data_IF_110519692496
#
_entry.id   IF_110519692496
#
_cell.length_a   1.000
_cell.length_b   1.000
_cell.length_c   1.000
_cell.angle_alpha   90.00
_cell.angle_beta   90.00
_cell.angle_gamma   90.00
#
_symmetry.space_group_name_H-M   'P 1'
#
loop_
_entity.id
_entity.type
_entity.pdbx_description
1 polymer ?
#
# COMPACT_ATOMS: atom_id res chain seq x y z
N UNK A 1 -28.23 -0.73 -15.90
CA UNK A 1 -27.49 -1.61 -15.94
C UNK A 1 -27.12 -2.53 -14.81
N UNK A 2 -26.33 -3.12 -15.08
CA UNK A 2 -25.15 -4.06 -14.03
C UNK A 2 -24.67 -2.93 -13.53
N UNK A 3 -23.91 -3.62 -12.02
CA UNK A 3 -23.19 -2.65 -11.15
C UNK A 3 -21.63 -2.83 -12.02
N UNK A 4 -21.75 -4.15 -12.35
CA UNK A 4 -19.91 -4.19 -13.64
C UNK A 4 -20.17 -3.39 -14.49
N UNK A 5 -21.03 -3.18 -15.69
CA UNK A 5 -21.76 -2.88 -16.55
C UNK A 5 -21.36 -0.77 -15.81
N UNK A 6 -22.40 -0.40 -15.21
CA UNK A 6 -22.12 1.16 -14.75
C UNK A 6 -20.90 0.99 -14.40
N UNK A 7 -20.37 0.10 -13.61
CA UNK A 7 -18.50 0.54 -13.42
C UNK A 7 -17.72 0.85 -14.71
N UNK A 8 -17.71 -0.28 -15.55
CA UNK A 8 -17.43 -0.24 -16.70
C UNK A 8 -17.26 0.88 -17.65
N UNK A 9 -18.41 1.56 -17.57
CA UNK A 9 -18.76 2.51 -18.50
C UNK A 9 -18.26 4.03 -17.94
N UNK A 10 -18.09 4.17 -16.07
CA UNK A 10 -17.54 5.09 -15.45
C UNK A 10 -16.33 5.42 -16.31
N UNK A 11 -15.28 3.99 -15.89
CA UNK A 11 -14.19 4.00 -16.07
C UNK A 11 -13.92 4.54 -17.86
N UNK A 12 -14.06 4.01 -18.56
CA UNK A 12 -13.98 4.10 -20.19
C UNK A 12 -14.15 5.76 -20.17
N UNK A 13 -15.18 6.69 -19.48
CA UNK A 13 -15.56 7.90 -19.57
C UNK A 13 -14.49 9.01 -19.44
N UNK A 14 -14.17 8.40 -18.56
CA UNK A 14 -12.99 9.39 -17.95
C UNK A 14 -11.85 9.90 -18.96
N UNK A 15 -11.48 11.38 -18.70
CA UNK A 15 -10.81 11.17 -19.75
C UNK A 15 -9.04 12.43 -18.73
N UNK A 16 -8.16 12.22 -19.28
CA UNK A 16 -6.86 12.50 -18.38
C UNK A 16 -7.12 13.92 -18.04
N UNK A 17 -7.50 14.57 -19.03
CA UNK A 17 -7.11 16.18 -19.17
C UNK A 17 -8.71 17.09 -18.38
N UNK A 18 -9.31 15.81 -18.01
CA UNK A 18 -10.45 16.21 -17.18
C UNK A 18 -10.19 16.05 -15.74
N UNK A 19 -9.20 14.95 -15.18
CA UNK A 19 -8.71 15.18 -13.57
C UNK A 19 -8.18 16.29 -13.30
N UNK A 20 -8.76 16.71 -11.95
CA UNK A 20 -7.82 17.84 -10.77
C UNK A 20 -6.43 17.13 -10.98
N UNK A 21 -6.07 18.84 -11.39
CA UNK A 21 -4.69 18.71 -10.57
C UNK A 21 -3.97 18.12 -9.60
N UNK A 22 -4.47 18.31 -8.35
CA UNK A 22 -4.44 17.56 -7.02
C UNK A 22 -4.23 15.68 -7.54
N UNK A 23 -5.44 15.54 -8.08
CA UNK A 23 -5.10 14.47 -8.07
C UNK A 23 -3.75 13.68 -8.59
N UNK A 24 -3.49 14.59 -9.57
CA UNK A 24 -1.97 13.96 -10.50
C UNK A 24 -0.73 14.58 -9.35
N UNK A 25 -1.05 14.91 -8.50
CA UNK A 25 0.10 15.47 -7.60
C UNK A 25 -0.25 14.55 -6.42
N UNK A 26 -1.55 13.75 -6.35
CA UNK A 26 -1.25 12.70 -5.01
C UNK A 26 -0.70 11.08 -5.60
N UNK A 27 -0.97 11.27 -6.56
CA UNK A 27 -0.38 10.13 -7.91
C UNK A 27 1.08 10.40 -8.03
N UNK A 28 1.71 11.41 -8.10
CA UNK A 28 2.88 11.87 -8.26
C UNK A 28 3.21 11.35 -6.46
N UNK A 29 3.11 11.86 -5.48
CA UNK A 29 3.00 11.32 -3.92
C UNK A 29 3.39 9.91 -3.94
N UNK A 30 2.39 9.12 -3.98
CA UNK A 30 2.35 7.51 -4.10
C UNK A 30 3.28 7.04 -4.84
N UNK A 31 3.72 7.27 -6.05
CA UNK A 31 4.74 7.04 -6.78
C UNK A 31 6.00 7.59 -6.10
N UNK A 32 6.41 8.62 -5.90
CA UNK A 32 7.63 8.86 -4.85
C UNK A 32 7.48 7.65 -3.89
N UNK A 33 6.37 7.16 -3.04
CA UNK A 33 6.33 6.48 -2.32
C UNK A 33 6.84 5.22 -2.48
N UNK A 34 5.70 4.62 -3.28
CA UNK A 34 6.31 2.77 -3.90
C UNK A 34 7.67 2.73 -4.52
N UNK A 35 8.09 3.51 -5.25
CA UNK A 35 9.35 3.04 -5.68
C UNK A 35 10.63 2.68 -4.71
N UNK A 36 10.56 4.13 -3.40
CA UNK A 36 11.30 4.07 -2.36
C UNK A 36 10.82 2.84 -1.75
N UNK A 37 9.69 2.03 -1.38
CA UNK A 37 9.28 1.16 -0.70
C UNK A 37 10.09 -0.32 -1.48
N UNK A 38 9.54 0.02 -2.67
CA UNK A 38 9.78 -1.18 -3.41
C UNK A 38 11.25 -1.17 -3.68
N UNK A 39 12.29 0.01 -3.94
CA UNK A 39 13.91 0.19 -3.99
C UNK A 39 14.61 -0.61 -3.08
N UNK A 40 13.90 -0.24 -1.74
CA UNK A 40 14.66 -0.95 -0.07
C UNK A 40 14.31 -2.00 0.20
N UNK A 41 13.13 -2.37 -0.72
CA UNK A 41 12.95 -4.59 -0.43
C UNK A 41 14.05 -4.77 -1.02
N UNK A 42 14.70 -4.39 -2.48
CA UNK A 42 15.02 -5.28 -3.14
C UNK A 42 16.26 -6.33 -3.22
N UNK A 43 16.67 -6.42 -1.95
CA UNK A 43 17.82 -7.47 -1.48
C UNK A 43 17.25 -8.18 -0.44
N UNK A 44 15.73 -7.86 0.16
CA UNK A 44 15.44 -8.77 0.64
C UNK A 44 15.31 -10.92 0.49
N UNK A 45 15.30 -11.16 1.31
CA UNK A 45 15.43 -13.48 0.60
C UNK A 45 14.41 -13.64 -0.58
N UNK A 46 12.93 -13.32 0.20
CA UNK A 46 11.74 -13.64 -0.80
C UNK A 46 12.11 -12.91 -2.33
N UNK A 47 12.51 -11.38 -2.22
CA UNK A 47 12.41 -10.64 -3.09
C UNK A 47 13.64 -11.26 -3.90
N UNK A 48 14.39 -12.08 -3.73
CA UNK A 48 15.49 -12.16 -4.46
C UNK A 48 15.22 -14.00 -5.22
N UNK A 49 14.33 -14.27 -3.98
CA UNK A 49 13.68 -15.95 -4.67
C UNK A 49 12.98 -15.70 -5.86
N UNK A 50 11.79 -14.28 -5.58
CA UNK A 50 10.90 -14.37 -6.48
C UNK A 50 11.63 -13.85 -7.71
N UNK A 51 12.51 -12.46 -8.01
CA UNK A 51 13.29 -12.40 -8.82
C UNK A 51 13.93 -13.62 -9.74
N UNK A 52 14.42 -14.62 -9.06
CA UNK A 52 15.34 -15.63 -9.96
C UNK A 52 14.37 -16.65 -10.47
N UNK A 53 13.21 -16.76 -9.84
CA UNK A 53 12.07 -17.48 -10.43
C UNK A 53 11.81 -17.18 -11.51
N UNK A 54 11.31 -15.60 -11.34
CA UNK A 54 11.10 -14.68 -12.67
C UNK A 54 12.23 -14.61 -14.01
N UNK A 55 13.43 -14.90 -13.72
CA UNK A 55 14.12 -14.97 -14.33
C UNK A 55 14.34 -16.75 -15.38
N UNK A 56 14.01 -17.36 -14.57
CA UNK A 56 14.02 -18.84 -14.69
C UNK A 56 12.96 -18.80 -15.79
N UNK A 57 11.79 -18.43 -15.31
CA UNK A 57 10.36 -18.16 -16.58
C UNK A 57 11.11 -17.49 -17.80
N UNK A 58 11.67 -17.07 -17.61
CA UNK A 58 11.87 -16.44 -18.91
C UNK A 58 10.91 -15.58 -19.74
N UNK A 59 11.02 -14.73 -20.72
CA UNK A 59 10.22 -13.71 -21.30
C UNK A 59 10.77 -12.91 -21.91
N UNK A 60 9.69 -12.30 -23.15
CA UNK A 60 9.95 -10.94 -23.79
C UNK A 60 10.29 -9.64 -23.30
N UNK A 61 11.91 -9.23 -23.05
CA UNK A 61 12.19 -8.24 -22.13
C UNK A 61 11.18 -7.20 -22.71
N UNK A 62 10.23 -6.85 -22.13
CA UNK A 62 9.75 -5.64 -22.28
C UNK A 62 9.26 -4.47 -21.45
N UNK A 63 9.44 -4.86 -19.83
CA UNK A 63 9.13 -4.41 -18.99
C UNK A 63 10.02 -4.70 -17.41
N UNK A 64 10.67 -3.11 -17.06
CA UNK A 64 11.30 -3.76 -16.38
C UNK A 64 11.13 -3.92 -14.92
N UNK A 65 11.88 -5.11 -14.09
CA UNK A 65 11.97 -5.29 -12.50
C UNK A 65 12.67 -4.40 -11.62
N UNK A 66 12.07 -3.44 -10.83
CA UNK A 66 12.81 -2.64 -10.20
C UNK A 66 13.99 -3.12 -9.21
N UNK A 67 15.08 -2.37 -9.44
CA UNK A 67 15.97 -2.56 -8.54
C UNK A 67 17.31 -3.88 -8.72
N UNK A 68 16.75 -4.77 -9.74
CA UNK A 68 17.01 -6.07 -10.22
C UNK A 68 18.15 -5.93 -11.38
N UNK A 69 18.03 -4.78 -12.61
CA UNK A 69 18.20 -4.83 -13.97
C UNK A 69 17.26 -5.85 -14.84
N UNK A 70 16.62 -6.53 -14.25
CA UNK A 70 16.33 -8.01 -14.93
C UNK A 70 14.90 -6.84 -15.92
N UNK A 71 14.35 -7.89 -17.10
CA UNK A 71 13.47 -7.32 -17.81
C UNK A 71 12.74 -8.60 -18.18
N UNK A 72 11.45 -8.06 -18.67
CA UNK A 72 10.95 -9.75 -18.19
C UNK A 72 9.16 -9.13 -18.83
N UNK A 73 8.53 -10.32 -18.96
CA UNK A 73 7.08 -9.69 -20.19
C UNK A 73 6.23 -8.84 -18.48
N UNK A 74 4.72 -7.78 -18.88
CA UNK A 74 4.68 -6.89 -18.29
C UNK A 74 4.07 -7.96 -17.15
N UNK A 75 3.48 -8.43 -17.15
CA UNK A 75 2.63 -9.67 -15.91
C UNK A 75 3.25 -9.97 -15.08
N UNK A 76 4.75 -10.93 -15.54
CA UNK A 76 5.96 -10.90 -14.35
C UNK A 76 6.57 -9.69 -13.74
N UNK A 77 6.77 -8.97 -14.34
CA UNK A 77 7.44 -7.11 -13.53
C UNK A 77 6.23 -7.17 -13.02
N UNK A 78 5.22 -7.10 -13.64
CA UNK A 78 3.77 -6.27 -12.04
C UNK A 78 3.71 -7.78 -10.92
N UNK A 79 3.80 -8.67 -11.13
CA UNK A 79 4.16 -9.20 -9.92
C UNK A 79 4.72 -8.78 -9.07
N UNK A 80 6.55 -9.36 -9.40
CA UNK A 80 7.14 -8.85 -8.96
C UNK A 80 7.58 -7.31 -8.44
N UNK A 81 7.27 -6.71 -8.98
CA UNK A 81 7.47 -5.23 -8.52
C UNK A 81 6.45 -4.94 -7.31
N UNK A 82 5.01 -5.16 -7.51
CA UNK A 82 3.60 -5.66 -6.38
C UNK A 82 4.46 -6.56 -5.37
N UNK A 83 4.82 -7.09 -5.51
CA UNK A 83 5.74 -7.49 -4.41
C UNK A 83 6.57 -6.88 -3.44
N UNK A 84 7.40 -5.81 -3.98
CA UNK A 84 8.67 -5.34 -3.05
C UNK A 84 7.75 -4.38 -2.84
N UNK A 85 6.31 -4.22 -3.30
CA UNK A 85 6.15 -2.54 -3.04
C UNK A 85 4.92 -3.05 -1.43
N UNK A 86 4.71 -4.07 -1.20
CA UNK A 86 4.17 -4.33 0.27
C UNK A 86 4.98 -5.17 0.91
N UNK A 87 6.20 -5.80 0.60
CA UNK A 87 6.84 -6.55 1.51
C UNK A 87 7.13 -6.11 2.81
N UNK A 88 7.59 -4.98 2.96
CA UNK A 88 7.55 -4.11 4.22
C UNK A 88 6.38 -4.00 5.21
N UNK A 89 5.73 -3.59 4.57
CA UNK A 89 4.24 -3.00 5.07
C UNK A 89 4.61 -1.40 5.11
N UNK A 90 5.34 -0.96 4.42
CA UNK A 90 5.38 0.55 4.57
C UNK A 90 4.92 1.43 2.98
N UNK A 91 3.68 1.09 2.82
CA UNK A 91 3.51 1.41 1.50
C UNK A 91 2.35 2.88 1.57
N UNK A 92 1.08 2.92 1.07
CA UNK A 92 0.16 3.43 1.76
C UNK A 92 -1.20 2.83 2.60
N UNK A 93 -2.27 3.63 2.91
CA UNK A 93 -3.42 2.85 3.05
C UNK A 93 -4.63 3.66 2.86
N UNK A 94 -5.62 3.32 2.53
CA UNK A 94 -6.78 3.99 2.46
C UNK A 94 -7.79 3.64 3.88
N UNK A 95 -7.60 4.86 4.35
CA UNK A 95 -8.23 4.58 5.67
C UNK A 95 -9.72 4.04 5.99
N UNK A 96 -10.52 4.66 5.16
CA UNK A 96 -12.08 3.75 4.95
C UNK A 96 -11.98 2.36 4.94
N UNK A 97 -11.79 1.94 4.48
CA UNK A 97 -11.03 0.49 4.30
C UNK A 97 -10.11 -0.40 4.30
N UNK A 98 -9.00 0.21 4.78
CA UNK A 98 -7.23 -0.63 5.07
C UNK A 98 -7.45 -0.96 4.11
N UNK A 99 -7.26 -1.24 2.86
CA UNK A 99 -6.95 -1.36 1.31
C UNK A 99 -5.14 -0.21 1.45
N UNK A 100 -4.46 -1.25 0.63
CA UNK A 100 -3.09 -1.08 -0.05
C UNK A 100 -3.37 -0.64 -1.41
N UNK A 101 -4.30 1.03 -1.86
CA UNK A 101 -4.15 0.61 -3.35
C UNK A 101 -2.78 0.81 -3.94
N UNK A 102 -1.95 1.06 -3.79
CA UNK A 102 -0.70 1.31 -4.23
C UNK A 102 -0.16 0.19 -4.85
N UNK A 103 0.44 -0.91 -4.19
CA UNK A 103 0.94 -1.79 -4.26
C UNK A 103 0.35 -3.08 -5.43
N UNK A 104 -0.63 -3.05 -5.49
CA UNK A 104 -1.20 -3.57 -7.12
C UNK A 104 -1.51 -2.70 -7.88
N UNK A 105 -1.93 -1.25 -8.09
CA UNK A 105 -2.17 -0.69 -9.42
C UNK A 105 -0.69 0.12 -9.81
N UNK A 106 0.21 0.67 -9.14
CA UNK A 106 1.55 0.82 -9.85
C UNK A 106 2.02 0.54 -10.23
N UNK A 107 2.54 -0.90 -10.15
CA UNK A 107 3.06 -2.15 -10.30
C UNK A 107 2.64 -2.81 -12.00
N UNK A 108 1.24 -2.67 -12.04
CA UNK A 108 0.28 -3.40 -13.23
C UNK A 108 0.61 -2.06 -14.24
N UNK A 109 0.57 -0.49 -13.86
CA UNK A 109 0.75 1.20 -14.57
C UNK A 109 2.23 0.70 -14.95
N UNK A 110 2.77 0.88 -14.46
CA UNK A 110 4.22 0.95 -14.81
C UNK A 110 4.95 0.34 -15.54
N UNK A 111 4.50 -1.37 -15.66
CA UNK A 111 4.99 -2.56 -16.50
C UNK A 111 3.67 -2.54 -17.84
N UNK A 112 2.73 -2.07 -17.73
CA UNK A 112 1.97 -1.64 -19.03
C UNK A 112 2.25 -0.72 -20.20
N UNK A 113 2.45 0.59 -19.14
CA UNK A 113 3.23 1.79 -19.72
C UNK A 113 4.58 1.84 -20.43
N UNK A 114 5.56 1.01 -19.76
CA UNK A 114 6.37 0.95 -20.28
C UNK A 114 6.14 0.05 -21.83
N UNK A 115 5.68 -1.64 -21.45
CA UNK A 115 5.49 -2.03 -22.79
C UNK A 115 4.97 -1.30 -23.64
N UNK A 116 4.37 -0.30 -23.66
CA UNK A 116 3.21 0.50 -25.13
C UNK A 116 3.71 1.89 -25.30
N UNK A 117 4.35 2.08 -24.36
CA UNK A 117 5.11 3.29 -24.53
C UNK A 117 4.15 4.83 -24.12
N UNK A 118 3.30 4.77 -22.90
CA UNK A 118 2.22 5.92 -22.78
C UNK A 118 2.84 6.71 -21.99
N UNK A 119 2.54 7.96 -22.25
CA UNK A 119 2.94 9.18 -21.81
C UNK A 119 3.08 9.04 -20.44
N UNK A 120 4.12 9.91 -19.29
CA UNK A 120 3.79 10.54 -17.82
C UNK A 120 2.54 10.55 -17.08
N UNK A 121 1.76 11.29 -18.31
CA UNK A 121 0.35 11.83 -18.02
C UNK A 121 -0.81 10.74 -18.19
N UNK A 122 -0.42 9.78 -18.85
CA UNK A 122 -1.62 8.91 -19.00
C UNK A 122 -1.42 7.63 -17.96
N UNK A 123 -0.02 7.44 -17.82
CA UNK A 123 0.46 6.37 -16.33
C UNK A 123 -0.20 6.81 -15.00
N UNK A 124 -0.09 8.49 -14.85
CA UNK A 124 -0.32 9.30 -13.83
C UNK A 124 -2.04 8.71 -13.55
N UNK A 125 -2.77 8.97 -14.69
CA UNK A 125 -4.36 9.12 -14.74
C UNK A 125 -4.71 7.56 -14.72
N UNK A 126 -4.06 6.63 -15.12
CA UNK A 126 -4.17 5.50 -14.96
C UNK A 126 -4.30 4.51 -14.16
N UNK A 127 -3.34 5.26 -12.85
CA UNK A 127 -3.22 4.95 -11.65
C UNK A 127 -4.20 5.95 -10.87
N UNK A 128 -4.59 6.25 -11.19
CA UNK A 128 -5.60 7.28 -10.37
C UNK A 128 -7.25 7.05 -10.66
N UNK A 129 -7.53 6.37 -11.57
CA UNK A 129 -8.41 5.11 -12.10
C UNK A 129 -8.35 4.14 -11.09
N UNK A 130 -7.02 3.38 -11.45
CA UNK A 130 -7.27 2.28 -10.91
C UNK A 130 -7.04 2.59 -9.41
N UNK A 131 -7.10 3.28 -8.71
CA UNK A 131 -6.93 3.54 -7.49
C UNK A 131 -8.28 3.69 -6.62
N UNK A 132 -9.11 4.75 -7.71
CA UNK A 132 -10.45 5.00 -7.46
C UNK A 132 -10.85 3.98 -6.98
N UNK A 133 -10.89 3.05 -8.35
CA UNK A 133 -12.25 1.64 -8.62
C UNK A 133 -11.47 0.30 -7.55
N UNK A 134 -10.18 0.61 -6.79
CA UNK A 134 -9.90 -0.38 -5.93
C UNK A 134 -10.79 0.27 -4.41
N UNK A 135 -10.59 1.46 -4.42
CA UNK A 135 -10.99 2.21 -3.20
C UNK A 135 -12.60 2.01 -3.46
N UNK A 136 -13.51 2.27 -4.48
CA UNK A 136 -14.55 1.90 -4.29
C UNK A 136 -15.19 0.68 -4.36
N UNK A 137 -14.71 -0.10 -4.84
CA UNK A 137 -14.84 -2.00 -4.46
C UNK A 137 -14.64 -2.34 -3.16
N UNK A 138 -13.56 -1.88 -2.28
CA UNK A 138 -13.13 -1.59 -1.21
C UNK A 138 -14.66 -1.31 -0.25
N UNK A 139 -14.68 -0.27 -0.34
CA UNK A 139 -15.99 0.38 -0.05
C UNK A 139 -16.85 -0.39 0.10
N UNK A 140 -17.57 -0.77 -1.16
CA UNK A 140 -18.77 -1.30 -1.61
C UNK A 140 -19.10 -2.86 -0.46
N UNK A 141 -17.54 -3.50 0.26
CA UNK A 141 -17.92 -4.31 0.58
C UNK A 141 -17.35 -4.57 2.49
N UNK A 142 -16.36 -3.12 2.86
CA UNK A 142 -15.71 -3.27 3.98
C UNK A 142 -17.24 -2.73 4.78
N UNK A 143 -17.15 -3.37 6.47
CA UNK A 143 -16.09 -4.53 6.88
C UNK A 143 -16.25 -5.44 6.73
N UNK A 144 -17.40 -6.07 6.23
CA UNK A 144 -18.07 -7.21 6.28
C UNK A 144 -17.12 -8.43 5.48
N UNK A 145 -16.18 -8.00 4.47
CA UNK A 145 -15.39 -8.75 3.71
C UNK A 145 -14.11 -8.62 4.30
N UNK A 146 -13.84 -7.93 5.08
CA UNK A 146 -12.26 -7.85 5.90
C UNK A 146 -12.90 -8.43 6.97
N UNK A 147 -13.73 -8.58 8.16
CA UNK A 147 -13.79 -9.31 8.79
C UNK A 147 -14.46 -10.88 8.74
N UNK A 148 -14.79 -11.41 7.69
CA UNK A 148 -14.70 -12.63 7.22
C UNK A 148 -13.27 -12.97 7.04
N UNK A 149 -12.32 -12.26 7.00
CA UNK A 149 -11.04 -13.06 6.81
C UNK A 149 -10.13 -12.63 5.19
N UNK A 150 -10.96 -11.88 5.00
CA UNK A 150 -10.05 -11.52 3.52
C UNK A 150 -8.86 -10.46 3.16
N UNK A 151 -8.23 -10.21 2.58
CA UNK A 151 -7.06 -9.17 2.70
C UNK A 151 -7.33 -8.07 1.32
N UNK A 152 -8.27 -7.29 2.02
CA UNK A 152 -8.85 -6.25 0.86
C UNK A 152 -7.85 -5.74 -0.49
N UNK A 153 -6.79 -5.42 0.02
CA UNK A 153 -5.36 -5.65 -1.14
C UNK A 153 -5.45 -6.39 -2.04
N UNK A 154 -5.56 -8.07 -1.80
CA UNK A 154 -5.35 -9.01 -2.51
C UNK A 154 -6.79 -8.53 -3.66
N UNK A 155 -8.30 -9.00 -2.93
CA UNK A 155 -9.59 -9.35 -3.65
C UNK A 155 -10.01 -7.54 -4.39
N UNK A 156 -9.57 -6.61 -3.63
CA UNK A 156 -10.38 -5.33 -4.58
C UNK A 156 -9.51 -4.65 -5.43
N UNK A 157 -7.66 -4.91 -4.74
CA UNK A 157 -6.71 -4.22 -5.48
C UNK A 157 -6.50 -4.78 -7.04
N UNK A 158 -7.37 -5.98 -7.51
CA UNK A 158 -7.59 -6.55 -8.60
C UNK A 158 -8.01 -6.15 -9.66
N UNK A 159 -9.14 -5.46 -9.01
CA UNK A 159 -10.31 -4.70 -10.32
C UNK A 159 -9.73 -3.54 -10.16
N UNK A 160 -8.72 -3.11 -9.49
CA UNK A 160 -8.24 -1.34 -9.45
C UNK A 160 -7.58 -1.91 -10.82
N UNK A 161 -6.34 -3.05 -10.80
CA UNK A 161 -4.72 -3.07 -11.96
C UNK A 161 -5.68 -3.51 -12.89
N UNK A 162 -7.22 -3.95 -13.01
CA UNK A 162 -8.10 -4.14 -13.91
C UNK A 162 -8.52 -2.79 -14.62
N UNK A 163 -8.52 -2.05 -13.71
CA UNK A 163 -9.01 -0.55 -14.70
C UNK A 163 -7.93 0.35 -14.73
N UNK A 164 -7.00 0.15 -14.10
CA UNK A 164 -6.09 0.96 -15.09
C UNK A 164 -5.20 0.59 -16.14
N UNK A 165 -5.13 -0.78 -16.23
CA UNK A 165 -5.01 -1.56 -17.09
C UNK A 165 -5.75 -1.03 -19.00
N UNK A 166 -7.01 -1.48 -18.27
CA UNK A 166 -8.44 -1.66 -19.50
C UNK A 166 -8.50 -0.18 -19.94
N UNK A 167 -8.00 0.80 -18.80
CA UNK A 167 -8.04 2.62 -19.50
C UNK A 167 -6.80 2.97 -20.35
N UNK A 168 -5.22 2.36 -20.00
CA UNK A 168 -4.08 2.73 -20.73
C UNK A 168 -4.36 2.18 -22.44
N UNK A 169 -5.29 0.78 -22.29
CA UNK A 169 -5.37 0.16 -23.47
C UNK A 169 -6.47 0.77 -24.35
N UNK A 170 -7.17 1.72 -24.15
CA UNK A 170 -8.32 2.27 -24.42
C UNK A 170 -9.48 1.18 -25.23
N UNK A 171 -9.81 0.04 -23.92
CA UNK A 171 -10.74 -1.05 -24.17
C UNK A 171 -12.23 0.09 -24.10
N UNK A 172 -13.05 -1.17 -24.88
CA UNK A 172 -14.30 -0.21 -24.95
C UNK A 172 -15.07 -1.10 -23.83
N UNK A 173 -16.08 -0.15 -22.92
CA UNK A 173 -16.61 -0.79 -22.05
C UNK A 173 -17.30 -1.64 -21.82
N UNK A 174 -17.42 -2.40 -23.09
CA UNK A 174 -18.21 -4.45 -22.55
C UNK A 174 -16.57 -5.24 -22.64
N UNK A 175 -15.51 -4.53 -23.33
CA UNK A 175 -14.26 -5.04 -23.18
C UNK A 175 -13.59 -5.25 -21.33
N UNK A 176 -14.21 -4.05 -21.15
CA UNK A 176 -13.89 -3.70 -19.48
C UNK A 176 -14.28 -4.26 -18.87
N UNK A 177 -16.23 -4.75 -18.82
CA UNK A 177 -16.82 -5.39 -18.22
C UNK A 177 -16.27 -7.17 -18.48
N UNK A 178 -15.41 -7.32 -19.37
CA UNK A 178 -15.13 -8.45 -19.44
C UNK A 178 -13.99 -8.64 -18.60
N UNK A 179 -12.96 -7.78 -18.97
CA UNK A 179 -11.83 -7.76 -18.19
C UNK A 179 -12.15 -7.69 -16.64
N UNK A 180 -13.39 -7.08 -16.37
CA UNK A 180 -13.64 -6.86 -14.73
C UNK A 180 -14.33 -8.01 -14.41
N UNK A 181 -15.04 -9.14 -15.22
CA UNK A 181 -14.88 -10.65 -14.84
C UNK A 181 -13.99 -11.85 -14.81
N UNK A 182 -12.75 -11.40 -16.04
CA UNK A 182 -11.39 -12.00 -15.74
C UNK A 182 -10.90 -11.63 -14.69
N UNK A 183 -10.61 -10.72 -13.90
CA UNK A 183 -9.96 -10.39 -13.20
C UNK A 183 -10.48 -10.68 -11.55
N UNK A 184 -12.21 -10.60 -11.49
CA UNK A 184 -12.82 -10.33 -10.12
C UNK A 184 -12.73 -12.23 -9.79
N UNK A 185 -12.67 -13.09 -10.44
CA UNK A 185 -12.76 -14.37 -10.95
C UNK A 185 -11.17 -15.24 -9.87
N UNK A 186 -10.21 -13.94 -9.97
CA UNK A 186 -9.14 -13.94 -9.27
C UNK A 186 -8.91 -13.57 -8.32
N UNK A 187 -10.22 -12.81 -7.49
CA UNK A 187 -10.00 -11.57 -6.39
C UNK A 187 -10.14 -13.19 -5.11
N UNK A 188 -8.93 -12.82 -4.58
CA UNK A 188 -8.44 -13.61 -2.98
C UNK A 188 -7.07 -13.35 -2.55
N UNK A 189 -6.87 -13.76 -1.47
CA UNK A 189 -5.75 -13.64 -0.65
C UNK A 189 -6.55 -13.34 1.16
N UNK A 190 -6.29 -14.55 2.14
CA UNK A 190 -6.50 -14.98 3.25
C UNK A 190 -5.80 -14.03 4.16
N UNK A 191 -6.25 -13.27 5.34
CA UNK A 191 -5.52 -12.56 6.74
C UNK A 191 -4.73 -13.49 7.50
N UNK A 192 -5.10 -14.56 7.89
CA UNK A 192 -4.25 -15.68 8.20
C UNK A 192 -2.29 -15.55 7.82
N UNK A 193 -2.37 -15.39 6.23
CA UNK A 193 -1.08 -15.50 6.58
C UNK A 193 0.13 -13.89 6.54
N UNK A 194 -1.03 -12.81 7.61
CA UNK A 194 -0.21 -11.67 7.41
C UNK A 194 0.86 -11.91 9.07
N UNK A 195 1.76 -11.22 8.83
CA UNK A 195 2.99 -11.14 9.25
C UNK A 195 4.15 -12.33 8.67
N UNK A 196 3.54 -12.77 7.72
CA UNK A 196 4.89 -13.77 6.59
C UNK A 196 4.85 -13.10 5.62
N UNK A 197 6.25 -13.58 4.80
CA UNK A 197 6.75 -13.02 3.33
C UNK A 197 5.11 -13.17 2.52
N UNK A 198 3.91 -14.85 2.84
CA UNK A 198 3.21 -14.73 1.74
C UNK A 198 2.31 -13.28 1.43
N UNK A 199 2.20 -12.70 3.01
CA UNK A 199 1.21 -11.19 2.86
C UNK A 199 1.31 -10.92 1.56
N UNK A 200 2.72 -10.36 1.30
CA UNK A 200 3.16 -9.35 0.14
C UNK A 200 2.90 -10.25 -1.33
N UNK A 201 2.55 -11.70 -1.60
CA UNK A 201 2.07 -11.93 -2.99
C UNK A 201 0.79 -11.52 -3.03
N UNK A 202 -0.35 -11.04 -2.15
CA UNK A 202 -1.58 -10.62 -2.57
C UNK A 202 -1.79 -9.04 -3.41
N UNK A 203 -1.01 -8.37 -3.18
CA UNK A 203 -1.29 -7.32 -4.49
C UNK A 203 -0.38 -7.58 -5.27
N UNK A 204 0.95 -8.24 -5.29
CA UNK A 204 1.73 -8.98 -6.60
C UNK A 204 0.71 -9.66 -7.49
N UNK A 205 -0.46 -10.69 -7.19
CA UNK A 205 -1.33 -11.45 -7.92
C UNK A 205 -1.82 -10.34 -8.48
N UNK A 206 -2.72 -9.49 -7.44
CA UNK A 206 -3.59 -8.68 -8.10
C UNK A 206 -3.03 -7.59 -9.73
N UNK A 207 -1.79 -6.89 -9.06
CA UNK A 207 -1.31 -6.66 -10.20
C UNK A 207 -1.01 -7.57 -11.41
N UNK A 208 -0.51 -8.31 -11.17
CA UNK A 208 -0.59 -9.46 -12.52
C UNK A 208 -1.60 -9.76 -13.24
N UNK A 209 -2.69 -10.33 -12.87
CA UNK A 209 -4.04 -10.95 -12.86
C UNK A 209 -4.82 -9.26 -13.67
N UNK A 210 -4.40 -8.31 -12.79
CA UNK A 210 -5.38 -7.42 -13.77
C UNK A 210 -5.08 -6.88 -15.09
N UNK A 211 -3.91 -7.14 -14.80
CA UNK A 211 -3.14 -6.62 -15.98
C UNK A 211 -3.46 -7.82 -17.14
N UNK A 212 -2.93 -9.09 -16.65
CA UNK A 212 -3.31 -10.62 -17.72
C UNK A 212 -4.97 -10.32 -18.03
N UNK A 213 -5.75 -10.07 -17.40
CA UNK A 213 -7.01 -9.75 -17.57
C UNK A 213 -7.82 -8.55 -18.34
N UNK A 214 -6.91 -7.80 -18.44
CA UNK A 214 -7.16 -6.60 -19.58
C UNK A 214 -6.84 -7.00 -21.03
N UNK A 215 -5.89 -7.66 -21.06
CA UNK A 215 -4.84 -8.35 -22.18
C UNK A 215 -5.64 -9.38 -22.88
N UNK A 216 -6.65 -9.84 -22.15
CA UNK A 216 -7.37 -10.92 -22.25
C UNK A 216 -8.65 -10.94 -22.86
N UNK A 217 -9.12 -9.79 -22.25
CA UNK A 217 -10.26 -9.26 -22.44
C UNK A 217 -10.32 -8.13 -24.37
N UNK A 218 -9.09 -7.64 -24.02
CA UNK A 218 -8.69 -7.04 -25.70
C UNK A 218 -8.37 -8.43 -26.59
N UNK A 219 -8.04 -9.15 -26.35
CA UNK A 219 -7.91 -10.00 -27.05
C UNK A 219 -9.74 -10.93 -27.53
N UNK A 220 -10.49 -10.95 -27.00
CA UNK A 220 -11.84 -10.73 -27.26
C UNK A 220 -12.13 -12.26 -26.10
N UNK A 221 -11.71 -12.49 -24.43
CA UNK A 221 -12.25 -13.25 -23.69
C UNK A 221 -13.46 -12.15 -23.10
N UNK A 222 -14.54 -13.34 -23.33
CA UNK A 222 -15.65 -12.95 -22.96
C UNK A 222 -15.98 -12.94 -21.00
N UNK A 223 -16.69 -12.50 -20.47
CA UNK A 223 -17.70 -12.75 -19.25
C UNK A 223 -19.02 -12.60 -18.73
N UNK A 224 -19.84 -12.82 -17.65
CA UNK A 224 -20.59 -12.58 -17.41
C UNK A 224 -21.24 -11.28 -17.70
N UNK A 225 -22.28 -10.83 -17.71
CA UNK A 225 -22.57 -9.26 -17.45
C UNK A 225 -22.90 -8.68 -16.04
N UNK A 226 -22.43 -9.40 -14.87
CA UNK A 226 -22.18 -8.91 -13.51
C UNK A 226 -21.21 -9.53 -13.13
N UNK A 227 -20.68 -9.56 -12.87
CA UNK A 227 -19.43 -10.27 -12.28
C UNK A 227 -19.49 -10.02 -10.22
N UNK A 228 -19.48 -8.20 -10.39
CA UNK A 228 -19.75 -7.80 -9.14
C UNK A 228 -21.12 -8.22 -8.06
N UNK A 229 -21.99 -7.75 -8.83
CA UNK A 229 -23.58 -7.87 -8.23
C UNK A 229 -24.37 -9.45 -8.45
N UNK A 230 -23.98 -9.79 -9.38
CA UNK A 230 -24.34 -10.75 -10.24
C UNK A 230 -24.80 -12.24 -8.59
N UNK A 231 -25.70 -12.85 -8.88
CA UNK A 231 -26.07 -14.19 -8.19
C UNK A 231 -25.14 -14.44 -7.14
N UNK A 232 -24.11 -15.34 -8.10
CA UNK A 232 -22.65 -15.63 -7.61
C UNK A 232 -21.64 -14.63 -7.79
N UNK A 233 -21.82 -13.39 -7.43
CA UNK A 233 -20.52 -12.30 -8.29
C UNK A 233 -19.83 -12.08 -6.99
N UNK A 234 -18.72 -10.82 -6.96
CA UNK A 234 -17.77 -10.24 -5.65
C UNK A 234 -18.94 -10.54 -4.67
N UNK A 235 -19.92 -9.53 -4.53
CA UNK A 235 -20.26 -9.28 -3.14
C UNK A 235 -20.85 -10.86 -2.36
N UNK A 236 -21.98 -11.12 -2.73
CA UNK A 236 -22.43 -12.59 -3.03
C UNK A 236 -21.67 -13.38 -2.31
N UNK A 237 -20.37 -13.98 -2.69
CA UNK A 237 -19.37 -14.75 -2.33
C UNK A 237 -18.25 -14.31 -1.39
N UNK A 238 -18.17 -13.12 -1.89
CA UNK A 238 -16.81 -12.86 -0.80
C UNK A 238 -17.28 -11.86 0.01
N UNK A 239 -18.43 -11.26 0.50
CA UNK A 239 -18.88 -10.29 1.06
C UNK A 239 -20.64 -10.68 1.61
N UNK A 240 -20.74 -12.08 2.02
CA UNK A 240 -22.02 -12.40 2.16
C UNK A 240 -22.87 -11.87 2.95
N UNK A 241 -22.41 -11.37 4.27
CA UNK A 241 -22.75 -10.60 5.18
C UNK A 241 -23.50 -9.13 5.01
N UNK A 242 -22.99 -8.68 3.74
CA UNK A 242 -23.24 -7.49 3.66
C UNK A 242 -22.85 -6.59 2.62
N UNK A 243 -23.34 -6.13 1.69
CA UNK A 243 -22.40 -4.81 0.60
C UNK A 243 -23.45 -3.46 0.53
N UNK A 244 -22.55 -2.64 0.25
CA UNK A 244 -23.02 -1.18 -0.11
C UNK A 244 -22.96 -0.96 -1.67
N UNK A 245 -23.90 -0.98 -3.02
CA UNK A 245 -24.22 -0.69 -3.86
C UNK A 245 -23.78 0.26 -4.60
N UNK A 246 -24.28 1.47 -3.01
CA UNK A 246 -23.94 2.99 -3.50
C UNK A 246 -22.46 3.42 -3.43
N UNK A 247 -21.77 2.81 -2.48
CA UNK A 247 -20.46 2.88 -2.45
C UNK A 247 -19.77 2.97 -3.84
N UNK A 248 -20.13 2.32 -4.29
CA UNK A 248 -19.06 1.70 -6.02
C UNK A 248 -19.44 2.87 -6.90
N UNK A 249 -20.37 2.90 -7.52
CA UNK A 249 -20.89 4.00 -8.51
C UNK A 249 -21.33 5.39 -8.40
N UNK A 250 -21.52 5.90 -6.92
CA UNK A 250 -21.86 7.12 -6.44
C UNK A 250 -20.77 7.66 -6.86
N UNK A 251 -21.35 8.86 -7.13
CA UNK A 251 -20.26 10.12 -7.04
C UNK A 251 -18.65 10.29 -7.82
N UNK A 252 -18.63 8.88 -8.79
CA UNK A 252 -17.23 8.53 -9.39
C UNK A 252 -16.88 9.92 -10.43
N UNK A 253 -15.83 9.90 -10.34
CA UNK A 253 -15.45 11.15 -11.01
C UNK A 253 -15.94 12.63 -10.92
N UNK A 254 -16.02 12.61 -9.68
CA UNK A 254 -16.44 14.11 -8.63
C UNK A 254 -15.69 13.95 -7.83
N UNK A 255 -15.72 13.45 -6.84
CA UNK A 255 -15.10 12.33 -5.31
C UNK A 255 -14.16 11.56 -5.93
N UNK A 256 -12.62 11.99 -5.33
CA UNK A 256 -11.89 10.71 -5.52
C UNK A 256 -11.18 9.97 -4.26
N UNK A 257 -11.30 9.35 -4.01
CA UNK A 257 -10.94 8.19 -2.53
C UNK A 257 -9.31 8.55 -2.28
N UNK A 258 -8.47 9.07 -3.54
CA UNK A 258 -7.13 8.99 -3.16
C UNK A 258 -6.79 10.48 -2.32
N UNK A 259 -8.27 11.22 -1.98
CA UNK A 259 -8.19 12.10 -0.88
C UNK A 259 -7.90 11.29 0.97
N UNK A 260 -8.89 10.61 0.55
CA UNK A 260 -8.76 9.58 1.70
C UNK A 260 -7.50 8.56 2.36
N UNK A 261 -6.76 8.92 0.91
CA UNK A 261 -5.58 7.81 1.49
C UNK A 261 -4.24 8.85 2.08
N UNK A 262 -3.87 7.89 2.92
CA UNK A 262 -2.25 8.16 3.45
C UNK A 262 -1.38 7.53 3.61
N UNK A 263 0.07 7.90 3.46
CA UNK A 263 1.44 7.51 3.32
C UNK A 263 2.07 7.22 4.37
N UNK A 264 2.42 6.28 4.97
CA UNK A 264 2.80 5.47 6.16
C UNK A 264 4.11 6.05 6.47
N UNK A 265 4.25 6.79 7.75
CA UNK A 265 5.69 7.51 7.67
C UNK A 265 6.43 6.58 8.62
N UNK A 266 5.74 5.56 9.07
CA UNK A 266 6.19 3.97 9.86
C UNK A 266 5.73 2.66 9.11
N UNK A 267 7.05 1.77 8.95
CA UNK A 267 6.88 0.81 8.53
C UNK A 267 6.70 -0.63 9.33
N UNK A 268 5.17 -0.62 9.25
CA UNK A 268 4.03 -1.29 10.25
C UNK A 268 2.70 -1.05 9.96
N UNK A 269 1.99 -1.99 10.84
CA UNK A 269 0.24 -1.46 10.83
C UNK A 269 0.15 -0.03 11.14
N UNK A 270 -1.14 0.38 10.46
CA UNK A 270 -1.45 1.72 10.25
C UNK A 270 -2.15 2.20 11.82
N UNK A 271 -2.89 1.21 12.26
CA UNK A 271 -3.46 1.58 13.65
C UNK A 271 -2.47 1.61 14.59
N UNK A 272 -1.41 1.61 14.54
CA UNK A 272 -0.07 1.91 15.18
C UNK A 272 0.52 3.06 15.35
N UNK A 273 -0.10 3.83 14.30
CA UNK A 273 1.30 5.11 13.97
C UNK A 273 0.91 6.20 14.94
N UNK A 274 -0.35 6.25 15.50
CA UNK A 274 -0.69 7.46 16.51
C UNK A 274 -0.16 7.17 17.81
N UNK A 275 0.10 5.61 18.27
CA UNK A 275 0.91 5.02 19.66
C UNK A 275 2.25 6.11 19.31
N UNK A 276 3.06 5.15 17.74
CA UNK A 276 4.22 6.33 17.83
C UNK A 276 4.55 7.95 17.44
N UNK A 277 3.67 8.09 17.21
CA UNK A 277 3.79 9.59 17.25
C UNK A 277 3.56 9.95 18.86
N UNK A 278 2.59 9.97 19.32
CA UNK A 278 2.72 9.93 21.27
C UNK A 278 3.90 9.65 21.46
N UNK A 279 4.96 8.59 21.49
CA UNK A 279 5.82 8.04 22.22
C UNK A 279 7.04 8.71 21.94
N UNK A 280 6.96 8.91 20.12
CA UNK A 280 8.05 9.97 19.59
C UNK A 280 7.99 11.04 20.52
N UNK A 281 6.79 11.67 20.73
CA UNK A 281 6.44 13.81 21.07
C UNK A 281 7.07 13.52 22.50
N UNK A 282 6.45 12.74 23.57
CA UNK A 282 7.17 12.58 24.81
C UNK A 282 8.37 12.21 24.91
N UNK A 283 8.90 11.17 24.08
CA UNK A 283 10.17 11.37 24.34
C UNK A 283 11.05 12.06 24.52
N UNK A 284 11.09 12.96 23.10
CA UNK A 284 11.40 14.37 22.61
C UNK A 284 11.59 15.74 23.64
N UNK A 285 9.71 15.74 23.98
CA UNK A 285 9.69 17.06 25.39
C UNK A 285 10.23 16.49 26.72
N UNK A 286 10.31 15.53 26.86
CA UNK A 286 10.86 15.29 28.23
C UNK A 286 12.31 14.71 28.84
N UNK A 287 13.29 14.35 27.24
CA UNK A 287 13.94 13.72 26.57
C UNK A 287 14.40 12.16 27.56
N UNK A 288 13.15 11.49 27.75
CA UNK A 288 13.41 10.06 27.63
C UNK A 288 14.02 9.09 27.50
N UNK A 289 14.51 8.35 28.20
CA UNK A 289 15.26 7.09 28.20
C UNK A 289 14.60 5.73 28.81
N UNK A 290 14.70 4.41 28.03
CA UNK A 290 14.61 3.54 28.59
C UNK A 290 14.43 3.22 29.45
N UNK A 291 15.52 3.55 30.14
CA UNK A 291 16.12 2.88 32.02
C UNK A 291 15.32 3.86 32.94
N UNK A 292 14.45 5.36 32.48
CA UNK A 292 13.86 6.00 33.27
C UNK A 292 12.02 5.24 33.14
N UNK A 293 11.72 4.50 32.82
CA UNK A 293 10.40 4.16 31.79
C UNK A 293 10.36 2.93 32.80
N UNK A 294 8.63 3.06 33.93
CA UNK A 294 8.51 2.32 34.30
C UNK A 294 7.35 1.52 33.82
N UNK A 295 6.59 2.17 33.09
CA UNK A 295 5.46 1.44 32.26
C UNK A 295 5.08 2.53 31.09
N UNK A 296 4.47 2.00 29.91
CA UNK A 296 3.43 2.39 29.05
C UNK A 296 2.07 1.85 28.80
N UNK A 297 1.31 2.68 29.07
CA UNK A 297 0.06 2.12 28.99
C UNK A 297 -0.45 3.42 27.46
N UNK A 298 -1.33 2.44 26.57
CA UNK A 298 -1.91 2.88 24.89
C UNK A 298 -3.57 2.77 25.46
N UNK A 299 -4.09 4.23 25.61
CA UNK A 299 -5.66 4.12 25.48
C UNK A 299 -6.10 3.95 23.20
N UNK A 300 -6.73 3.18 22.81
CA UNK A 300 -6.51 2.88 21.44
C UNK A 300 -7.97 2.01 21.25
N UNK A 301 -8.05 2.08 19.62
CA UNK A 301 -9.09 1.89 19.31
C UNK A 301 -8.89 0.23 19.18
N UNK A 302 -9.82 -0.65 18.75
CA UNK A 302 -9.99 -2.21 19.22
C UNK A 302 -9.17 -3.09 18.13
N UNK A 303 -9.08 -2.29 17.29
CA UNK A 303 -8.15 -2.97 15.98
C UNK A 303 -6.47 -2.86 16.06
N UNK A 304 -6.33 -2.49 16.92
CA UNK A 304 -4.64 -2.35 17.52
C UNK A 304 -4.68 -3.50 18.36
N UNK A 305 -5.08 -3.86 19.51
CA UNK A 305 -5.39 -5.93 19.87
C UNK A 305 -5.55 -6.58 18.62
N UNK A 306 -6.33 -6.49 17.93
CA UNK A 306 -6.99 -7.32 16.81
C UNK A 306 -5.88 -7.61 16.00
N UNK A 307 -4.83 -6.89 15.47
CA UNK A 307 -4.62 -6.78 14.20
C UNK A 307 -3.03 -6.54 14.90
N UNK A 308 -2.27 -5.93 15.96
CA UNK A 308 -1.02 -5.97 16.17
C UNK A 308 -0.65 -6.65 17.44
N UNK A 309 -1.40 -7.16 18.63
CA UNK A 309 -1.23 -7.43 19.27
C UNK A 309 -0.76 -9.00 19.19
N UNK A 310 1.17 -8.67 18.63
CA UNK A 310 2.33 -9.85 19.10
C UNK A 310 2.90 -9.44 19.90
N UNK A 311 2.86 -9.95 21.58
CA UNK A 311 4.11 -9.43 22.80
C UNK A 311 5.56 -10.22 22.32
N UNK A 312 5.53 -11.27 21.92
CA UNK A 312 6.72 -11.60 22.04
C UNK A 312 6.62 -12.15 20.38
N UNK A 313 7.66 -10.99 19.63
CA UNK A 313 7.81 -11.24 18.03
C UNK A 313 9.29 -11.49 18.05
N UNK A 314 9.59 -12.23 17.02
CA UNK A 314 11.09 -12.97 16.82
C UNK A 314 11.74 -12.72 15.58
N UNK A 315 10.60 -12.15 14.95
CA UNK A 315 11.47 -11.42 13.29
C UNK A 315 10.85 -10.64 13.43
N UNK A 316 11.36 -9.99 12.18
CA UNK A 316 11.13 -8.44 11.44
C UNK A 316 9.91 -8.16 11.03
N UNK A 317 9.72 -9.05 10.19
CA UNK A 317 8.01 -8.98 10.12
C UNK A 317 6.52 -8.99 11.07
N UNK A 318 6.97 -10.15 12.26
CA UNK A 318 6.48 -10.35 13.40
C UNK A 318 6.37 -9.03 13.98
N UNK A 319 7.56 -7.96 14.27
CA UNK A 319 7.64 -6.88 14.71
C UNK A 319 6.66 -5.60 14.37
N UNK A 320 6.46 -5.64 13.14
CA UNK A 320 5.70 -5.09 12.09
C UNK A 320 4.68 -5.16 12.92
N UNK A 321 4.26 -6.19 13.38
CA UNK A 321 2.27 -6.47 13.93
C UNK A 321 2.62 -6.74 15.06
N UNK A 322 3.29 -5.68 15.87
CA UNK A 322 3.36 -6.13 17.33
C UNK A 322 3.56 -3.98 18.25
N UNK A 323 2.23 -4.06 18.78
CA UNK A 323 2.14 -2.32 19.35
C UNK A 323 2.97 -2.13 20.35
N UNK A 324 3.06 -3.18 21.07
CA UNK A 324 4.49 -3.38 22.18
C UNK A 324 5.71 -2.62 21.10
N UNK A 325 5.93 -3.47 20.49
CA UNK A 325 7.32 -3.01 19.62
C UNK A 325 7.33 -2.15 19.29
N UNK A 326 6.49 -1.38 18.60
CA UNK A 326 6.37 -0.10 17.96
C UNK A 326 6.46 0.84 19.24
N UNK A 327 6.00 1.04 20.10
CA UNK A 327 6.13 1.93 21.84
C UNK A 327 8.10 1.50 21.92
N UNK A 328 8.24 0.35 22.27
CA UNK A 328 9.44 0.38 22.87
C UNK A 328 10.36 0.61 21.65
N UNK A 329 9.97 0.65 20.48
CA UNK A 329 11.39 0.96 19.60
C UNK A 329 11.15 2.64 19.71
N UNK A 330 9.80 2.91 19.48
CA UNK A 330 9.77 4.79 19.55
C UNK A 330 10.61 5.35 20.39
N UNK A 331 10.00 4.95 21.72
CA UNK A 331 10.51 5.01 22.93
C UNK A 331 12.19 4.85 22.73
N UNK A 332 13.13 4.11 22.58
CA UNK A 332 14.37 3.81 22.08
C UNK A 332 15.35 4.62 21.20
N UNK A 333 14.57 4.48 20.16
CA UNK A 333 15.68 5.28 18.74
C UNK A 333 14.81 6.42 18.75
N UNK A 334 13.59 6.81 18.95
CA UNK A 334 13.01 8.01 18.13
C UNK A 334 12.46 7.73 16.96
N UNK A 335 11.82 6.92 16.11
CA UNK A 335 11.82 6.44 14.89
C UNK A 335 10.96 5.01 14.78
N UNK A 336 10.29 4.99 13.50
CA UNK A 336 9.55 3.68 13.55
C UNK A 336 9.83 3.47 11.76
N UNK A 337 11.31 3.57 11.26
CA UNK A 337 11.58 3.22 9.87
C UNK A 337 11.45 1.63 10.08
N UNK A 338 11.70 1.29 8.66
CA UNK A 338 12.19 -0.07 8.93
C UNK A 338 13.38 -0.57 9.50
N UNK A 339 14.62 0.53 9.44
CA UNK A 339 15.94 -0.32 10.69
C UNK A 339 14.96 -0.33 12.27
N UNK A 340 14.13 -0.03 12.69
CA UNK A 340 13.67 -0.66 13.50
C UNK A 340 13.18 -1.63 13.76
N UNK A 341 12.44 -2.43 13.08
CA UNK A 341 12.17 -3.84 12.50
C UNK A 341 13.01 -4.85 11.86
N UNK A 342 14.65 -4.74 12.24
CA UNK A 342 15.06 -6.03 11.95
C UNK A 342 14.92 -6.92 12.76
N UNK A 343 15.15 -8.07 12.72
CA UNK A 343 15.58 -9.17 13.18
C UNK A 343 16.18 -8.75 14.71
N UNK A 344 17.50 -8.13 14.28
CA UNK A 344 18.65 -7.44 15.51
C UNK A 344 17.64 -7.10 16.77
N UNK A 345 16.87 -5.78 15.92
CA UNK A 345 16.07 -4.97 16.92
C UNK A 345 14.56 -5.58 17.62
N UNK A 346 14.39 -6.38 16.66
CA UNK A 346 12.67 -7.01 17.59
C UNK A 346 13.36 -7.63 18.62
N UNK A 347 14.47 -8.86 18.71
CA UNK A 347 15.60 -9.06 19.53
C UNK A 347 16.08 -8.46 20.29
N UNK A 348 16.50 -7.27 20.70
CA UNK A 348 17.52 -6.49 21.32
C UNK A 348 17.02 -6.14 22.67
N UNK A 349 17.76 -6.61 23.55
CA UNK A 349 16.94 -6.88 25.04
C UNK A 349 16.65 -5.95 25.99
N UNK A 350 17.16 -4.23 25.23
CA UNK A 350 16.48 -3.34 25.67
C UNK A 350 15.17 -2.65 25.67
N UNK A 351 15.01 -3.23 23.96
CA UNK A 351 13.71 -2.98 23.91
C UNK A 351 12.46 -4.21 24.05
N UNK A 352 13.24 -5.63 24.50
CA UNK A 352 12.28 -6.41 24.76
C UNK A 352 12.17 -6.33 26.11
N UNK A 353 12.84 -5.63 26.85
CA UNK A 353 12.64 -5.55 28.32
C UNK A 353 11.54 -4.31 28.31
N UNK A 354 11.63 -3.40 27.48
CA UNK A 354 10.67 -2.25 27.78
C UNK A 354 9.51 -2.67 27.14
N UNK A 355 8.96 -3.54 25.66
CA UNK A 355 8.17 -4.24 25.66
C UNK A 355 7.31 -4.95 26.32
N UNK A 356 7.96 -5.33 27.35
CA UNK A 356 7.24 -6.37 28.19
C UNK A 356 6.25 -5.15 29.09
N UNK A 357 6.39 -4.27 29.44
CA UNK A 357 5.77 -3.13 29.98
C UNK A 357 5.31 -2.16 29.16
N UNK A 358 5.02 -2.59 27.93
CA UNK A 358 3.32 -1.74 27.22
C UNK A 358 2.04 -2.71 27.86
N UNK A 359 1.44 -1.62 27.89
CA UNK A 359 0.00 -2.36 28.12
C UNK A 359 -0.95 -1.21 27.15
N UNK A 360 -2.65 -2.04 26.75
CA UNK A 360 -3.25 -1.70 25.94
C UNK A 360 -4.67 -1.35 26.85
N UNK A 361 -5.39 -0.21 26.22
CA UNK A 361 -6.45 -0.32 27.25
C UNK A 361 -7.81 0.17 26.10
N UNK A 362 -8.64 -0.71 25.91
CA UNK A 362 -9.49 -0.37 24.75
C UNK A 362 -10.06 0.97 24.97
N UNK A 363 -10.32 1.62 23.94
CA UNK A 363 -11.28 3.56 23.61
C UNK A 363 -12.25 2.54 22.67
N UNK A 364 -13.59 2.44 22.92
CA UNK A 364 -14.13 1.93 21.88
C UNK A 364 -14.93 3.68 21.21
N UNK A 365 -14.45 4.13 21.69
CA UNK A 365 -15.17 6.18 21.08
C UNK A 365 -13.63 6.66 20.23
N UNK A 366 -12.83 5.99 19.96
CA UNK A 366 -11.66 6.69 19.29
C UNK A 366 -11.76 6.34 18.00
N UNK A 367 -10.98 6.87 17.32
CA UNK A 367 -10.70 6.76 15.86
C UNK A 367 -9.53 5.28 15.43
N UNK A 368 -10.00 5.28 14.41
CA UNK A 368 -8.71 4.08 14.08
C UNK A 368 -6.85 5.08 13.93
N UNK A 369 -6.65 5.97 14.08
CA UNK A 369 -5.94 6.98 13.84
C UNK A 369 -5.68 7.84 15.46
N UNK A 370 -6.64 7.16 15.91
CA UNK A 370 -6.80 8.11 17.69
C UNK A 370 -5.68 7.44 18.64
N UNK A 371 -5.26 7.53 19.67
CA UNK A 371 -4.76 7.95 20.84
C UNK A 371 -4.38 8.54 21.97
N UNK A 372 -4.17 7.78 23.07
CA UNK A 372 -3.58 8.75 24.47
C UNK A 372 -2.63 7.68 24.52
N UNK A 373 -1.53 8.51 24.97
CA UNK A 373 -0.19 7.52 25.46
C UNK A 373 -0.16 8.22 26.96
N UNK A 374 0.34 7.16 28.00
CA UNK A 374 0.83 7.48 29.05
C UNK A 374 2.10 6.73 29.37
N UNK A 375 2.98 7.39 30.02
CA UNK A 375 4.88 7.25 30.14
C UNK A 375 4.38 7.21 31.87
N UNK A 376 4.65 6.09 32.48
CA UNK A 376 4.66 6.41 34.10
C UNK A 376 6.43 5.99 34.20
N UNK A 377 6.88 6.75 34.84
CA UNK A 377 8.04 6.65 35.42
C UNK A 377 8.24 6.13 36.69
N UNK A 378 9.87 5.52 36.96
CA UNK A 378 10.58 5.04 37.80
C UNK A 378 10.05 5.44 39.00
N UNK A 379 10.02 7.20 39.44
CA UNK A 379 10.01 8.04 40.33
C UNK A 379 8.28 7.93 40.72
N UNK A 380 7.46 7.79 40.02
CA UNK A 380 6.11 7.20 40.06
C UNK A 380 5.40 8.22 39.24
N UNK A 381 5.93 9.39 38.85
CA UNK A 381 5.27 10.42 37.96
C UNK A 381 4.92 9.88 36.63
N UNK A 382 3.88 10.51 36.01
CA UNK A 382 3.76 10.31 34.68
C UNK A 382 3.51 11.98 33.71
N UNK A 383 3.59 11.00 32.87
CA UNK A 383 3.86 11.95 31.63
C UNK A 383 2.72 11.38 30.26
N UNK A 384 1.57 12.44 29.57
CA UNK A 384 0.95 11.80 28.47
C UNK A 384 0.96 12.97 27.41
N UNK A 385 0.21 12.20 26.46
CA UNK A 385 -0.04 12.92 25.62
C UNK A 385 -1.36 12.21 24.55
N UNK A 386 -2.28 12.90 23.83
CA UNK A 386 -3.16 12.49 22.77
C UNK A 386 -2.81 13.28 21.29
N UNK A 387 -3.11 11.87 20.62
CA UNK A 387 -2.91 12.22 19.21
C UNK A 387 -4.41 11.71 18.64
N UNK A 388 -4.85 13.04 18.39
CA UNK A 388 -6.00 12.90 17.22
C UNK A 388 -6.08 12.50 16.14
N UNK A 389 -4.88 12.49 15.70
CA UNK A 389 -4.63 12.10 14.08
C UNK A 389 -3.76 11.58 13.82
N UNK A 390 -3.26 10.58 13.25
CA UNK A 390 -1.50 9.94 13.15
C UNK A 390 -1.40 10.61 11.84
N UNK A 391 -0.08 11.03 12.15
CA UNK A 391 0.88 11.59 11.09
C UNK A 391 0.92 10.36 9.67
N UNK A 392 0.77 10.89 8.57
CA UNK A 392 0.02 10.51 7.78
C UNK A 392 -0.85 9.78 7.13
N UNK A 393 -1.82 10.03 8.12
CA UNK A 393 -3.77 10.20 7.42
C UNK A 393 -4.37 11.10 7.00
N UNK A 394 -5.47 11.14 6.24
CA UNK A 394 -6.03 12.34 5.42
C UNK A 394 -5.97 13.92 6.27
N UNK A 395 -5.81 13.50 7.60
CA UNK A 395 -6.35 14.60 8.29
C UNK A 395 -5.08 15.16 8.61
N UNK A 396 -3.78 14.64 9.14
CA UNK A 396 -2.67 14.64 9.28
C UNK A 396 -1.86 14.58 7.91
N UNK A 397 -1.64 14.61 6.97
CA UNK A 397 -0.77 14.17 5.81
C UNK A 397 0.53 14.53 6.18
N UNK A 398 1.46 13.52 5.53
CA UNK A 398 2.73 14.03 5.34
C UNK A 398 3.16 14.83 4.24
N UNK A 399 3.75 16.30 4.82
CA UNK A 399 4.31 16.85 3.54
C UNK A 399 5.15 16.48 2.27
N UNK A 400 5.30 17.06 0.94
CA UNK A 400 6.01 16.83 0.42
C UNK A 400 7.54 16.40 0.55
N UNK A 401 8.35 17.12 1.61
CA UNK A 401 9.46 17.44 2.19
C UNK A 401 9.38 16.27 3.40
N UNK A 402 8.59 15.84 4.27
CA UNK A 402 9.25 14.70 4.72
C UNK A 402 8.66 13.44 3.91
N UNK A 403 7.93 12.93 2.39
CA UNK A 403 7.89 12.25 1.50
C UNK A 403 9.34 12.24 0.77
N UNK A 404 10.00 13.24 0.85
CA UNK A 404 11.24 13.55 -0.17
C UNK A 404 12.49 12.78 0.90
N UNK A 405 11.96 13.27 2.17
CA UNK A 405 12.92 12.76 3.64
C UNK A 405 13.39 11.36 3.36
N UNK A 406 11.70 10.78 3.84
CA UNK A 406 11.85 9.31 3.68
C UNK A 406 12.23 8.13 2.39
N UNK A 407 12.20 9.13 1.14
CA UNK A 407 12.43 8.96 -0.19
C UNK A 407 14.03 8.47 0.33
N UNK A 408 14.19 9.68 0.18
CA UNK A 408 15.92 10.13 0.05
C UNK A 408 16.86 8.97 1.43
N UNK A 409 15.99 8.70 2.15
CA UNK A 409 16.71 7.15 3.27
C UNK A 409 16.72 6.18 2.63
N UNK A 410 15.34 6.06 2.23
CA UNK A 410 15.25 4.40 1.49
C UNK A 410 16.19 4.28 0.04
N UNK A 411 15.77 5.17 -0.54
CA UNK A 411 16.58 4.93 -2.08
C UNK A 411 18.21 5.14 -2.03
N UNK A 412 18.19 5.52 -1.12
CA UNK A 412 19.85 6.56 -1.04
C UNK A 412 20.53 5.28 -0.24
N UNK A 413 19.77 4.42 0.50
CA UNK A 413 20.37 3.28 0.79
C UNK A 413 21.25 2.36 -0.20
N UNK A 414 20.56 2.44 -1.14
CA UNK A 414 20.85 1.26 -2.23
C UNK A 414 21.43 2.19 -3.89
N UNK A 415 21.11 3.24 -3.82
CA UNK A 415 21.52 4.42 -4.88
C UNK A 415 22.47 5.38 -4.52
N UNK A 416 23.37 5.68 -5.46
CA UNK A 416 24.47 6.64 -4.94
C UNK A 416 23.25 8.32 -5.44
N UNK A 417 23.91 8.98 -4.59
CA UNK A 417 23.08 10.17 -4.36
C UNK A 417 22.75 10.92 -5.96
N UNK A 418 23.59 10.60 -6.52
CA UNK A 418 23.12 11.31 -7.96
C UNK A 418 22.12 10.69 -8.53
N UNK A 419 21.78 9.66 -8.03
CA UNK A 419 20.81 8.66 -8.75
C UNK A 419 19.55 8.68 -8.46
N UNK A 420 19.39 8.91 -7.04
CA UNK A 420 18.63 9.00 -6.17
C UNK A 420 17.58 10.35 -6.26
N UNK A 421 18.61 11.42 -6.86
CA UNK A 421 18.11 13.03 -6.83
C UNK A 421 17.29 12.91 -8.25
N UNK A 422 18.20 11.95 -9.65
CA UNK A 422 18.09 12.12 -10.75
C UNK A 422 16.40 11.27 -10.98
N UNK A 423 15.96 9.99 -10.15
CA UNK A 423 14.87 9.08 -10.21
C UNK A 423 13.66 10.08 -9.66
N UNK A 424 14.02 11.15 -8.41
CA UNK A 424 13.36 11.71 -7.82
C UNK A 424 12.71 12.99 -8.26
N UNK A 425 13.86 13.44 -9.24
CA UNK A 425 13.38 14.82 -10.11
C UNK A 425 12.26 13.92 -11.34
N UNK A 426 12.85 12.90 -11.48
CA UNK A 426 11.84 12.13 -12.94
C UNK A 426 10.43 11.82 -12.71
N UNK A 427 10.75 11.25 -10.91
CA UNK A 427 8.99 10.84 -10.42
C UNK A 427 7.80 12.11 -10.93
N UNK A 428 8.91 13.42 -10.09
CA UNK A 428 7.90 15.11 -9.74
C UNK A 428 7.57 15.64 -11.31
N UNK A 429 8.68 15.07 -12.43
CA UNK A 429 8.35 16.13 -14.01
C UNK A 429 7.44 15.28 -14.67
N UNK A 430 6.90 13.50 -14.46
CA UNK A 430 6.57 12.60 -14.62
C UNK A 430 5.07 13.49 -15.61
N UNK A 431 4.43 13.77 -15.40
CA UNK A 431 3.52 14.62 -16.08
C UNK A 431 3.58 15.38 -17.16
N UNK A 432 5.08 15.48 -17.20
CA UNK A 432 5.52 16.30 -18.56
C UNK A 432 6.08 15.27 -19.75
N UNK A 433 6.90 13.97 -19.01
CA UNK A 433 7.28 12.65 -19.93
C UNK A 433 6.65 12.48 -20.93
N UNK A 434 7.23 12.34 -21.96
CA UNK A 434 6.11 11.55 -23.61
C UNK A 434 6.45 10.46 -23.56
N UNK A 435 7.09 10.31 -22.34
CA UNK A 435 7.32 8.40 -22.06
C UNK A 435 7.46 7.91 -20.91
N UNK A 436 7.12 7.27 -20.24
CA UNK A 436 6.81 6.49 -18.89
C UNK A 436 8.22 5.58 -18.64
N UNK A 437 9.35 5.69 -19.54
CA UNK A 437 10.15 5.04 -19.47
C UNK A 437 12.04 6.27 -19.32
N UNK A 438 11.34 7.45 -19.00
CA UNK A 438 12.22 8.84 -18.26
C UNK A 438 12.17 7.94 -16.68
N UNK A 439 11.49 7.30 -15.82
CA UNK A 439 11.03 7.20 -14.35
C UNK A 439 11.77 5.06 -14.96
N UNK A 440 11.47 4.40 -15.52
CA UNK A 440 11.39 3.08 -15.75
C UNK A 440 12.80 2.93 -15.77
N UNK A 441 13.55 3.52 -16.40
CA UNK A 441 14.92 3.35 -17.05
C UNK A 441 15.67 3.80 -15.74
N UNK A 442 15.38 4.26 -14.76
CA UNK A 442 16.05 4.72 -13.33
C UNK A 442 15.75 3.97 -12.39
N UNK A 443 14.93 3.37 -12.53
CA UNK A 443 13.72 2.24 -11.26
C UNK A 443 15.34 0.96 -10.85
N UNK A 444 16.56 0.99 -11.27
CA UNK A 444 17.82 0.08 -10.98
C UNK A 444 18.98 0.62 -10.83
N UNK A 445 19.75 0.17 -10.60
CA UNK A 445 21.47 0.69 -10.43
C UNK A 445 21.85 1.19 -11.60
N UNK A 446 22.64 2.04 -12.25
CA UNK A 446 23.36 2.37 -12.97
C UNK A 446 24.72 1.11 -12.71
N UNK A 447 24.79 0.33 -14.00
CA UNK A 447 25.37 -0.76 -13.54
C UNK A 447 25.29 -2.47 -13.15
N UNK A 448 23.96 -2.36 -12.77
CA UNK A 448 23.62 -3.68 -12.65
C UNK A 448 23.15 -4.38 -13.83
#
# INVERSE_FOLDING_TARGET
MSATQDLAQHIAAIKADALPDWVFHEAKRTLVNILAVSISAQNAAPVQALTAWASDEGAKPRATVVGSGLRTSPTIAALVNGYMAHLQDYDDTHFPTVLHPTAPVWPAVLALAEDIGASGRDALAAFAIGAEVACRISMSVHPWHYDAGWHITGTAGVFGAVAAACWLLKLTPEQIANALAVGGTQAAGVREVFGSDTKAMHPAKAASNGLQAAKLAQAGFTGPDDVIGGRRGFWAVLSAAGHDEAALNGEFGKHWELANNGLKPYANGVVSHPLQDGVIKLRNEHSLTADQVAGIKVHCHPLVLELMNRPEPRRALEGKFSFQHCAAAALVDGAGHDAQFTDAKVTDPTISALRAKVTAEIESSYGEDEVRVVITLNDGSTVETKVDHATGSPENPMSDQALETKYTALVGAEFTEAHTNELLTAIWALDWAADVTQVTKLMTAKGA
#
